data_IF_784116981865
#
_entry.id   IF_784116981865
#
_cell.length_a   1.000
_cell.length_b   1.000
_cell.length_c   1.000
_cell.angle_alpha   90.00
_cell.angle_beta   90.00
_cell.angle_gamma   90.00
#
_symmetry.space_group_name_H-M   'P 1'
#
loop_
_entity.id
_entity.type
_entity.pdbx_description
1 polymer ?
#
# COMPACT_ATOMS: atom_id res chain seq x y z
N UNK A 1 -7.37 -8.21 -20.71
CA UNK A 1 -7.03 -7.61 -20.32
C UNK A 1 -5.21 -8.23 -20.46
N UNK A 2 -5.19 -9.84 -20.36
CA UNK A 2 -4.43 -10.14 -20.73
C UNK A 2 -3.84 -10.67 -21.81
N UNK A 3 -5.79 -11.01 -22.37
CA UNK A 3 -5.22 -11.43 -24.21
C UNK A 3 -4.75 -10.66 -24.52
N UNK A 4 -5.01 -8.98 -24.26
CA UNK A 4 -4.36 -7.58 -24.98
C UNK A 4 -3.16 -7.53 -24.72
N UNK A 5 -3.09 -7.28 -23.49
CA UNK A 5 -1.07 -7.51 -23.44
C UNK A 5 -0.15 -8.50 -24.16
N UNK A 6 -0.84 -9.56 -24.38
CA UNK A 6 -0.48 -10.54 -25.50
C UNK A 6 -0.75 -9.90 -26.87
N UNK A 7 -1.41 -9.58 -27.40
CA UNK A 7 -1.68 -9.38 -28.61
C UNK A 7 -0.79 -8.03 -29.31
N UNK A 8 -0.65 -7.01 -28.10
CA UNK A 8 0.22 -5.82 -28.28
C UNK A 8 1.81 -6.20 -28.35
N UNK A 9 1.88 -7.25 -27.67
CA UNK A 9 3.50 -7.58 -27.69
C UNK A 9 4.10 -8.27 -28.82
N UNK A 10 3.19 -8.81 -29.20
CA UNK A 10 3.10 -9.62 -30.86
C UNK A 10 2.57 -8.48 -31.86
N UNK A 11 1.93 -7.64 -32.04
CA UNK A 11 2.19 -6.43 -32.78
C UNK A 11 3.21 -5.63 -32.30
N UNK A 12 4.03 -5.22 -31.83
CA UNK A 12 5.12 -4.60 -31.41
C UNK A 12 6.45 -5.50 -31.78
N UNK A 13 6.44 -7.13 -32.00
CA UNK A 13 7.93 -7.90 -32.67
C UNK A 13 6.84 -7.76 -33.64
N UNK A 14 5.73 -7.39 -34.31
CA UNK A 14 6.07 -7.55 -35.90
C UNK A 14 6.14 -6.98 -36.62
N UNK A 15 6.10 -4.71 -36.29
CA UNK A 15 6.13 -3.90 -36.44
C UNK A 15 7.70 -3.98 -36.32
N UNK A 16 8.62 -4.23 -35.38
CA UNK A 16 10.09 -4.48 -35.11
C UNK A 16 10.47 -5.13 -36.70
N UNK A 17 10.17 -6.48 -36.71
CA UNK A 17 10.37 -7.20 -37.92
C UNK A 17 10.23 -6.69 -39.43
N UNK A 18 9.23 -5.99 -39.10
CA UNK A 18 9.17 -4.68 -40.76
C UNK A 18 9.85 -3.42 -41.09
N UNK A 19 10.26 -3.29 -40.04
CA UNK A 19 11.54 -2.26 -39.90
C UNK A 19 9.98 -0.84 -39.68
N UNK A 20 9.31 -0.50 -39.35
CA UNK A 20 8.56 0.18 -38.46
C UNK A 20 9.00 0.81 -36.82
N UNK A 21 9.89 0.95 -37.02
CA UNK A 21 10.47 1.67 -35.63
C UNK A 21 8.98 2.30 -34.33
N UNK A 22 8.74 3.05 -34.78
CA UNK A 22 7.39 4.04 -34.19
C UNK A 22 6.26 2.50 -33.78
N UNK A 23 5.84 2.09 -34.58
CA UNK A 23 4.73 0.70 -34.25
C UNK A 23 5.50 -0.13 -33.13
N UNK A 24 6.49 -0.53 -33.36
CA UNK A 24 7.24 -1.14 -32.34
C UNK A 24 7.25 -0.39 -31.06
N UNK A 25 7.62 0.52 -31.03
CA UNK A 25 7.84 1.50 -29.52
C UNK A 25 6.28 1.65 -28.74
N UNK A 26 5.20 1.92 -30.41
CA UNK A 26 3.87 2.16 -29.71
C UNK A 26 3.16 0.87 -29.13
N UNK A 27 3.21 -0.15 -29.78
CA UNK A 27 2.76 -1.55 -29.63
C UNK A 27 3.72 -2.03 -28.01
N UNK A 28 4.60 -1.38 -28.18
CA UNK A 28 6.06 -2.10 -26.61
C UNK A 28 5.27 -1.21 -25.73
N UNK A 29 5.12 -0.11 -25.53
CA UNK A 29 4.51 0.68 -24.96
C UNK A 29 2.95 -0.01 -24.24
N UNK A 30 2.20 0.22 -24.87
CA UNK A 30 1.11 -0.04 -24.86
C UNK A 30 0.64 -1.84 -24.17
N UNK A 31 1.85 -2.66 -24.59
CA UNK A 31 1.73 -3.78 -23.94
C UNK A 31 2.54 -3.74 -22.61
N UNK A 32 3.77 -2.87 -22.38
CA UNK A 32 3.92 -2.58 -20.61
C UNK A 32 2.81 -2.29 -20.12
N UNK A 33 2.17 -1.20 -20.17
CA UNK A 33 1.25 -0.78 -19.84
C UNK A 33 0.03 -1.50 -19.44
N UNK A 34 -0.31 -2.35 -20.52
CA UNK A 34 -1.20 -3.17 -20.46
C UNK A 34 -1.19 -4.57 -19.11
N UNK A 35 0.25 -5.02 -19.43
CA UNK A 35 1.05 -6.08 -18.65
C UNK A 35 0.60 -5.66 -17.21
N UNK A 36 1.16 -4.46 -16.86
CA UNK A 36 1.27 -3.72 -15.49
C UNK A 36 0.35 -3.63 -15.05
N UNK A 37 -0.75 -3.45 -15.73
CA UNK A 37 -2.55 -3.01 -15.44
C UNK A 37 -3.14 -4.66 -14.85
N UNK A 38 -2.43 -5.59 -15.91
CA UNK A 38 -2.83 -6.85 -15.68
C UNK A 38 -2.32 -7.63 -14.24
N UNK A 39 -1.13 -7.16 -13.97
CA UNK A 39 -0.62 -8.06 -13.08
C UNK A 39 -0.92 -7.11 -11.42
N UNK A 40 -1.47 -5.84 -11.48
CA UNK A 40 -1.76 -4.81 -10.89
C UNK A 40 -3.46 -5.84 -10.04
N UNK A 41 -4.17 -5.98 -11.38
CA UNK A 41 -5.48 -6.65 -10.96
C UNK A 41 -5.30 -7.78 -10.62
N UNK A 42 -4.54 -9.24 -11.43
CA UNK A 42 -4.46 -10.49 -10.89
C UNK A 42 -3.48 -10.29 -9.05
N UNK A 43 -2.68 -9.28 -9.00
CA UNK A 43 -2.14 -8.89 -7.85
C UNK A 43 -3.31 -9.02 -6.17
N UNK A 44 -4.49 -7.65 -6.97
CA UNK A 44 -5.23 -7.62 -5.68
C UNK A 44 -6.50 -8.28 -5.47
N UNK A 45 -6.46 -9.24 -6.71
CA UNK A 45 -7.70 -10.52 -6.62
C UNK A 45 -7.00 -11.95 -5.88
N UNK A 46 -5.81 -12.39 -6.77
CA UNK A 46 -5.31 -13.77 -6.14
C UNK A 46 -3.35 -12.64 -5.63
N UNK A 47 -4.27 -13.05 -3.98
CA UNK A 47 -3.31 -12.60 -3.07
C UNK A 47 -3.24 -13.98 -2.22
N UNK A 48 -2.17 -14.62 -2.78
CA UNK A 48 -1.74 -15.65 -2.44
C UNK A 48 -1.55 -15.28 -0.86
N UNK A 49 -2.20 -16.26 0.14
CA UNK A 49 -1.60 -16.16 1.79
C UNK A 49 -0.37 -16.49 1.89
N UNK A 50 1.04 -15.79 1.34
CA UNK A 50 2.12 -16.21 1.59
C UNK A 50 2.07 -15.86 3.31
N UNK A 51 2.40 -16.00 3.88
CA UNK A 51 2.95 -15.76 5.62
C UNK A 51 4.07 -15.78 5.45
N UNK A 52 4.58 -14.55 5.12
CA UNK A 52 5.42 -13.94 5.56
C UNK A 52 5.99 -13.89 7.20
N UNK A 53 7.05 -14.44 7.33
CA UNK A 53 6.75 -14.43 9.36
C UNK A 53 7.52 -13.25 9.65
N UNK A 54 6.74 -12.67 11.04
CA UNK A 54 6.73 -11.57 11.18
C UNK A 54 8.51 -11.42 12.14
N UNK A 55 9.33 -10.16 12.11
CA UNK A 55 10.68 -10.16 12.20
C UNK A 55 10.93 -9.34 13.95
N UNK A 56 11.55 -9.71 14.61
CA UNK A 56 11.89 -8.33 15.52
C UNK A 56 13.01 -7.73 15.19
N UNK A 57 12.13 -6.34 15.30
CA UNK A 57 13.29 -5.08 15.04
C UNK A 57 13.80 -4.29 16.09
N UNK A 58 14.28 -4.00 16.98
CA UNK A 58 14.73 -2.95 17.22
C UNK A 58 13.94 -2.93 18.40
N UNK A 59 13.96 -4.52 19.21
CA UNK A 59 12.84 -4.87 20.45
C UNK A 59 11.61 -5.00 20.37
N UNK A 60 10.91 -4.86 19.16
CA UNK A 60 9.62 -4.70 18.77
C UNK A 60 9.25 -5.69 18.08
N UNK A 61 8.30 -6.53 17.90
CA UNK A 61 7.53 -7.05 16.67
C UNK A 61 7.25 -6.52 15.63
N UNK A 62 7.84 -6.73 14.50
CA UNK A 62 7.22 -5.96 13.37
C UNK A 62 6.54 -6.83 12.11
N UNK A 63 5.96 -6.49 11.60
CA UNK A 63 5.11 -6.94 10.78
C UNK A 63 4.98 -5.88 9.11
N UNK A 64 5.48 -6.32 8.33
CA UNK A 64 6.01 -5.55 7.17
C UNK A 64 5.02 -5.55 6.26
N UNK A 65 4.91 -4.32 5.28
CA UNK A 65 4.16 -4.50 4.45
C UNK A 65 4.33 -4.79 2.90
N UNK A 66 4.21 -5.85 1.82
CA UNK A 66 4.21 -6.23 0.69
C UNK A 66 4.82 -5.55 -0.23
N UNK A 67 6.21 -5.57 -0.19
CA UNK A 67 7.28 -4.83 -1.11
C UNK A 67 6.09 -5.20 -2.86
N UNK A 68 5.77 -6.01 -2.83
CA UNK A 68 4.88 -6.20 -4.18
C UNK A 68 3.88 -5.56 -4.32
N UNK A 69 3.03 -5.28 -3.55
CA UNK A 69 1.66 -4.28 -3.20
C UNK A 69 2.53 -3.09 -3.82
N UNK A 70 3.64 -2.85 -3.35
CA UNK A 70 4.26 -1.13 -3.67
C UNK A 70 4.80 -1.79 -5.48
N UNK A 71 5.76 -2.86 -5.30
CA UNK A 71 6.04 -2.74 -6.61
C UNK A 71 4.69 -2.33 -7.78
N UNK A 72 3.52 -3.18 -7.74
CA UNK A 72 2.76 -3.18 -8.65
C UNK A 72 1.72 -1.84 -8.49
N UNK A 73 1.59 -1.31 -7.58
CA UNK A 73 0.77 -0.04 -7.56
C UNK A 73 2.16 1.56 -7.74
N UNK A 74 3.08 1.46 -7.64
CA UNK A 74 4.65 2.19 -7.95
C UNK A 74 4.62 2.38 -9.62
N UNK A 75 4.75 0.65 -9.88
CA UNK A 75 4.96 1.25 -11.20
C UNK A 75 3.53 1.35 -11.87
N UNK A 76 2.65 1.18 -11.51
CA UNK A 76 1.37 1.65 -12.71
C UNK A 76 1.17 2.83 -12.65
N UNK A 77 1.32 3.60 -11.42
CA UNK A 77 1.26 4.96 -11.33
C UNK A 77 2.79 5.74 -12.30
N UNK A 78 3.89 5.43 -12.22
CA UNK A 78 4.83 5.46 -12.85
C UNK A 78 4.47 5.73 -14.40
N UNK A 79 3.72 4.59 -15.09
CA UNK A 79 3.33 4.58 -15.93
C UNK A 79 2.06 5.43 -16.34
N UNK A 80 1.17 5.78 -15.79
CA UNK A 80 -0.12 6.35 -16.07
C UNK A 80 0.75 7.62 -16.00
N UNK A 81 1.14 8.27 -14.69
CA UNK A 81 2.33 9.63 -15.20
C UNK A 81 2.73 9.71 -16.81
N UNK A 82 3.52 8.71 -17.22
CA UNK A 82 4.45 8.75 -18.47
C UNK A 82 3.15 8.67 -19.70
N UNK A 83 2.31 7.94 -19.82
CA UNK A 83 1.04 7.97 -20.80
C UNK A 83 0.33 9.40 -20.72
N UNK A 84 -0.02 10.01 -19.69
CA UNK A 84 -0.54 10.95 -19.38
C UNK A 84 0.48 12.40 -20.07
N UNK A 85 1.58 12.47 -19.60
CA UNK A 85 2.32 13.38 -20.12
C UNK A 85 2.84 13.51 -21.40
N UNK A 86 2.73 12.35 -22.06
CA UNK A 86 2.90 11.79 -23.12
C UNK A 86 1.79 12.53 -24.49
N UNK A 87 1.09 12.12 -23.71
CA UNK A 87 -0.46 11.63 -24.27
C UNK A 87 -0.85 13.84 -24.60
N UNK A 88 -0.23 14.17 -23.55
CA UNK A 88 -0.31 15.53 -23.06
C UNK A 88 0.00 16.54 -24.15
N UNK A 89 1.21 16.14 -24.35
CA UNK A 89 2.41 16.63 -25.52
C UNK A 89 2.08 16.76 -26.73
N UNK A 90 1.43 15.24 -27.27
CA UNK A 90 1.02 15.07 -28.54
C UNK A 90 -0.38 15.90 -28.49
N UNK A 91 -1.29 16.14 -27.26
CA UNK A 91 -2.22 17.03 -27.86
C UNK A 91 -2.00 18.50 -27.98
N UNK A 92 -1.00 19.28 -27.50
CA UNK A 92 -0.27 20.44 -26.94
C UNK A 92 0.36 20.55 -28.59
N UNK A 93 1.06 19.63 -29.02
CA UNK A 93 1.52 19.51 -30.52
C UNK A 93 0.82 19.92 -31.71
N UNK A 94 -0.70 19.29 -31.48
CA UNK A 94 -1.55 19.11 -32.84
C UNK A 94 -2.34 20.43 -32.81
N UNK A 95 -2.18 21.54 -31.47
CA UNK A 95 -2.67 22.56 -31.43
C UNK A 95 -4.16 22.73 -31.54
N UNK A 96 -4.20 23.81 -31.22
CA UNK A 96 -5.75 24.71 -30.99
C UNK A 96 -6.18 24.65 -29.35
N UNK A 97 -7.12 25.19 -29.18
CA UNK A 97 -8.13 24.76 -27.71
C UNK A 97 -8.40 24.30 -27.17
N UNK A 98 -8.97 23.12 -27.97
CA UNK A 98 -9.30 21.84 -27.35
C UNK A 98 -7.90 21.13 -26.80
N UNK A 99 -7.09 20.70 -27.79
CA UNK A 99 -5.81 20.62 -27.48
C UNK A 99 -5.04 20.93 -26.50
N UNK A 100 -4.68 22.10 -26.30
CA UNK A 100 -4.48 23.04 -25.04
C UNK A 100 -5.09 22.35 -23.69
N UNK A 101 -6.66 22.57 -23.45
CA UNK A 101 -7.53 22.22 -22.65
C UNK A 101 -7.25 20.39 -22.39
N UNK A 102 -7.10 19.49 -22.93
CA UNK A 102 -6.41 18.14 -22.77
C UNK A 102 -5.41 18.41 -22.17
N UNK A 103 -4.59 18.93 -22.84
CA UNK A 103 -2.87 18.70 -22.33
C UNK A 103 -2.55 19.16 -20.93
N UNK A 104 -3.76 20.21 -20.53
CA UNK A 104 -3.54 21.01 -18.95
C UNK A 104 -4.34 19.74 -17.91
N UNK A 105 -5.25 19.32 -18.52
CA UNK A 105 -5.62 17.97 -17.72
C UNK A 105 -5.01 16.53 -17.55
N UNK A 106 -4.39 16.30 -18.56
CA UNK A 106 -3.40 15.25 -19.12
C UNK A 106 -2.27 15.81 -17.83
N UNK A 107 -1.35 16.95 -17.88
CA UNK A 107 -0.45 17.06 -16.99
C UNK A 107 -0.54 17.61 -15.71
N UNK A 108 -2.05 17.87 -14.98
CA UNK A 108 -2.58 18.22 -13.70
C UNK A 108 -2.62 16.66 -13.43
N UNK A 109 -3.28 15.61 -14.54
CA UNK A 109 -3.28 13.81 -14.19
C UNK A 109 -1.65 13.32 -13.84
N UNK A 110 -1.16 13.60 -14.58
CA UNK A 110 0.55 13.42 -14.65
C UNK A 110 1.28 13.65 -13.18
N UNK A 111 1.25 14.67 -12.86
CA UNK A 111 1.76 15.71 -11.58
C UNK A 111 1.23 15.28 -10.20
N UNK A 112 -0.29 14.49 -10.42
CA UNK A 112 -0.89 14.09 -9.24
C UNK A 112 -0.38 12.22 -9.31
N UNK A 113 -0.28 11.79 -10.57
CA UNK A 113 0.55 10.27 -10.16
C UNK A 113 1.88 10.39 -9.80
N UNK A 114 2.61 11.32 -10.33
CA UNK A 114 3.98 11.69 -9.90
C UNK A 114 3.91 11.81 -8.40
N UNK A 115 3.30 12.64 -7.69
CA UNK A 115 2.94 12.94 -6.27
C UNK A 115 3.15 11.70 -5.68
N UNK A 116 2.33 10.41 -6.13
CA UNK A 116 1.80 9.36 -5.70
C UNK A 116 3.14 8.29 -5.48
N UNK A 117 3.97 8.46 -6.14
CA UNK A 117 5.15 8.04 -6.69
C UNK A 117 5.96 8.55 -5.28
N UNK A 118 6.59 9.60 -5.48
CA UNK A 118 6.96 10.54 -4.62
C UNK A 118 7.00 10.18 -3.16
N UNK A 119 5.29 10.04 -3.21
CA UNK A 119 4.87 9.60 -1.53
C UNK A 119 5.37 7.59 -1.34
N UNK A 120 5.36 7.43 -2.25
CA UNK A 120 5.32 5.99 -2.15
C UNK A 120 6.77 5.53 -1.83
N UNK A 121 7.72 6.17 -2.70
CA UNK A 121 9.40 6.42 -2.39
C UNK A 121 10.54 7.18 -1.06
N UNK A 122 9.50 8.01 -0.76
CA UNK A 122 10.06 8.65 0.25
C UNK A 122 9.26 8.23 1.47
N UNK A 123 8.10 8.07 1.16
CA UNK A 123 7.32 7.27 2.88
C UNK A 123 7.94 6.01 3.17
N UNK A 124 8.71 5.30 2.19
CA UNK A 124 9.28 4.31 2.24
C UNK A 124 8.24 3.22 2.62
N UNK A 125 8.82 1.56 2.69
CA UNK A 125 7.73 0.86 2.80
C UNK A 125 7.15 0.34 3.96
N UNK A 126 5.85 0.85 4.57
CA UNK A 126 4.91 0.53 5.85
C UNK A 126 5.37 -0.57 6.26
N UNK A 127 5.25 -0.18 7.61
CA UNK A 127 5.20 -1.61 8.92
C UNK A 127 4.63 -1.31 10.35
N UNK A 128 3.78 -2.38 10.46
CA UNK A 128 3.41 -2.42 11.84
C UNK A 128 4.18 -2.66 12.79
N UNK A 129 4.88 -2.23 13.94
CA UNK A 129 5.58 -2.74 15.10
C UNK A 129 4.79 -2.57 16.27
N UNK A 130 4.69 -3.90 16.81
CA UNK A 130 4.55 -3.65 18.46
C UNK A 130 5.52 -3.82 19.27
N UNK A 131 5.77 -2.94 20.23
CA UNK A 131 6.36 -2.64 21.35
C UNK A 131 6.15 -2.86 22.72
N UNK A 132 6.58 -3.73 23.74
CA UNK A 132 6.25 -3.67 25.34
C UNK A 132 5.33 -2.42 25.55
N UNK A 133 5.46 -0.92 24.53
CA UNK A 133 4.90 0.34 25.14
C UNK A 133 3.57 0.32 24.49
N UNK A 134 3.67 0.02 22.96
CA UNK A 134 2.64 0.41 22.29
C UNK A 134 2.87 -0.01 20.78
N UNK A 135 1.85 0.43 20.16
CA UNK A 135 2.08 -0.07 18.88
C UNK A 135 2.58 1.34 17.81
N UNK A 136 3.31 1.00 16.90
CA UNK A 136 3.94 2.29 16.11
C UNK A 136 3.60 1.44 14.40
N UNK A 137 2.75 2.29 13.35
CA UNK A 137 2.25 2.41 12.02
C UNK A 137 3.10 3.09 11.62
N UNK A 138 4.43 2.58 10.62
CA UNK A 138 4.72 3.53 9.98
C UNK A 138 3.58 3.22 8.01
N UNK A 139 2.52 4.43 7.90
CA UNK A 139 2.41 4.36 6.55
C UNK A 139 3.57 5.10 5.68
N UNK A 140 2.82 5.38 4.24
CA UNK A 140 3.16 5.97 3.19
C UNK A 140 3.15 7.71 3.92
N UNK A 141 4.41 8.27 4.22
CA UNK A 141 3.99 9.49 4.53
C UNK A 141 4.12 9.89 6.23
N UNK A 142 3.58 9.07 6.75
CA UNK A 142 3.35 9.09 8.54
C UNK A 142 3.82 8.16 9.07
N UNK A 143 4.13 8.45 10.26
CA UNK A 143 4.48 7.53 11.37
C UNK A 143 2.95 7.81 12.64
N UNK A 144 1.99 6.96 13.06
CA UNK A 144 1.35 6.92 14.04
C UNK A 144 1.42 5.97 14.73
N UNK A 145 1.82 6.65 16.44
CA UNK A 145 1.99 6.07 17.60
C UNK A 145 1.18 5.70 18.41
N UNK A 146 0.74 4.92 19.10
CA UNK A 146 -0.27 5.13 20.00
C UNK A 146 -0.14 3.85 21.20
N UNK A 147 0.27 4.80 22.74
CA UNK A 147 0.48 3.40 23.43
C UNK A 147 -0.77 2.42 23.68
N UNK A 148 -0.46 1.11 24.66
CA UNK A 148 -1.46 -0.06 24.96
C UNK A 148 -2.45 0.77 25.71
N UNK A 149 -2.19 1.23 26.51
CA UNK A 149 -3.24 2.00 27.57
C UNK A 149 -4.21 2.83 26.85
N UNK A 150 -3.76 3.55 25.70
CA UNK A 150 -4.87 4.04 24.81
C UNK A 150 -5.81 3.85 23.64
N UNK A 151 -5.57 2.07 23.76
CA UNK A 151 -6.12 1.20 22.73
C UNK A 151 -7.27 0.74 23.70
N UNK A 152 -8.60 1.46 23.28
CA UNK A 152 -9.75 0.60 23.65
C UNK A 152 -10.29 -0.62 22.61
N UNK A 153 -10.13 -0.55 21.45
CA UNK A 153 -10.22 -1.89 21.01
C UNK A 153 -9.74 -1.55 19.37
N UNK A 154 -9.38 -3.37 19.20
CA UNK A 154 -8.72 -3.76 17.67
C UNK A 154 -10.25 -4.47 17.14
N UNK A 155 -10.40 -4.18 16.00
CA UNK A 155 -11.15 -4.49 14.78
C UNK A 155 -11.25 -4.88 13.89
N UNK A 156 -11.72 -5.73 13.16
CA UNK A 156 -11.81 -6.24 11.85
C UNK A 156 -12.66 -5.45 10.83
N UNK A 157 -13.10 -5.05 10.12
CA UNK A 157 -13.46 -4.00 9.09
C UNK A 157 -13.11 -4.37 7.55
N UNK A 158 -13.85 -4.41 6.89
CA UNK A 158 -13.60 -4.75 5.43
C UNK A 158 -13.80 -3.35 4.53
N UNK A 159 -13.37 -2.95 3.63
CA UNK A 159 -13.06 -1.76 2.79
C UNK A 159 -13.42 -1.91 1.45
N UNK A 160 -14.50 -2.80 0.59
CA UNK A 160 -14.63 -2.95 -0.81
C UNK A 160 -13.81 -4.04 -0.92
N UNK A 161 -14.16 -4.74 -0.48
CA UNK A 161 -13.86 -6.06 0.25
C UNK A 161 -12.03 -6.46 0.41
N UNK A 162 -11.68 -5.38 0.62
CA UNK A 162 -9.94 -5.36 1.15
C UNK A 162 -10.17 -5.67 2.69
N UNK A 163 -9.17 -6.25 3.63
CA UNK A 163 -9.45 -6.29 4.84
C UNK A 163 -8.99 -5.21 5.39
N UNK A 164 -9.70 -4.54 6.61
CA UNK A 164 -9.07 -3.72 7.35
C UNK A 164 -8.97 -3.81 8.97
N UNK A 165 -7.91 -3.62 9.57
CA UNK A 165 -7.79 -3.96 11.13
C UNK A 165 -7.64 -2.22 11.35
N UNK A 166 -8.51 -2.02 12.58
CA UNK A 166 -9.02 -0.56 12.90
C UNK A 166 -8.41 -0.84 14.27
N UNK A 167 -7.92 -0.13 14.73
CA UNK A 167 -7.60 0.13 16.08
C UNK A 167 -7.90 1.47 16.74
N UNK A 168 -8.87 1.21 17.71
CA UNK A 168 -9.70 2.27 18.08
C UNK A 168 -8.80 2.98 19.60
N UNK A 169 -8.65 4.17 19.67
CA UNK A 169 -7.65 4.49 20.53
C UNK A 169 -8.79 5.58 22.04
N UNK A 170 -8.15 5.69 22.91
CA UNK A 170 -9.45 6.64 23.78
C UNK A 170 -9.55 7.77 23.54
N UNK A 171 -10.61 8.50 23.66
CA UNK A 171 -10.79 9.72 23.33
C UNK A 171 -10.18 10.46 24.02
N UNK A 172 -9.61 10.70 25.06
CA UNK A 172 -8.67 11.12 25.88
C UNK A 172 -7.12 10.96 25.83
N UNK A 173 -6.72 9.84 24.84
CA UNK A 173 -5.90 8.88 24.96
C UNK A 173 -4.66 9.97 24.07
N UNK A 174 -3.28 10.43 24.02
CA UNK A 174 -2.56 11.14 23.16
C UNK A 174 -2.26 10.02 22.11
N UNK A 175 -2.03 10.19 21.16
CA UNK A 175 -1.78 10.08 19.62
C UNK A 175 -1.40 11.00 18.88
N UNK A 176 0.14 10.23 18.82
CA UNK A 176 1.50 11.05 18.00
C UNK A 176 1.32 10.40 16.71
N UNK A 177 1.11 11.44 15.97
CA UNK A 177 1.05 11.50 15.04
C UNK A 177 2.10 11.83 13.80
N UNK A 178 3.37 11.83 13.47
CA UNK A 178 4.31 12.60 13.11
C UNK A 178 4.29 12.21 11.59
N UNK A 179 4.25 13.53 10.39
CA UNK A 179 4.06 13.52 9.31
C UNK A 179 5.46 13.76 8.39
N UNK A 180 5.57 12.61 7.89
CA UNK A 180 7.15 13.03 6.99
C UNK A 180 7.38 14.07 6.20
N UNK A 181 6.10 14.75 5.41
CA UNK A 181 5.78 15.36 4.66
C UNK A 181 4.99 16.76 4.88
N UNK A 182 5.08 17.92 4.58
CA UNK A 182 4.19 19.01 5.36
C UNK A 182 3.08 18.68 4.42
N UNK A 183 1.61 18.15 5.26
CA UNK A 183 0.61 18.11 4.64
C UNK A 183 -0.53 19.22 5.11
N UNK A 184 0.39 20.45 4.43
CA UNK A 184 -0.26 21.57 4.27
C UNK A 184 -1.73 21.94 3.45
N UNK A 185 -1.35 21.11 1.93
CA UNK A 185 -1.96 21.26 0.73
C UNK A 185 -2.93 19.87 0.83
N UNK A 186 -4.11 19.98 1.05
CA UNK A 186 -5.08 19.23 1.18
C UNK A 186 -5.69 18.46 2.39
N UNK A 187 -6.12 19.29 3.30
CA UNK A 187 -7.27 18.82 4.18
C UNK A 187 -6.89 17.62 5.23
N UNK A 188 -7.33 17.69 6.47
CA UNK A 188 -7.44 17.21 7.60
C UNK A 188 -8.08 15.86 7.28
N UNK A 189 -8.96 15.93 6.22
CA UNK A 189 -10.40 15.72 6.18
C UNK A 189 -10.19 13.82 5.87
N UNK A 190 -9.22 13.28 5.44
CA UNK A 190 -9.38 11.67 4.98
C UNK A 190 -8.33 10.96 5.70
N UNK A 191 -8.02 11.19 7.00
CA UNK A 191 -7.49 10.55 7.86
C UNK A 191 -9.00 10.45 9.02
N UNK A 192 -9.15 9.18 9.47
CA UNK A 192 -9.91 8.71 10.29
C UNK A 192 -9.28 8.44 12.06
N UNK A 193 -8.87 10.17 11.76
CA UNK A 193 -7.92 10.13 13.33
C UNK A 193 -9.43 10.73 13.90
N UNK A 194 -9.56 9.36 15.56
CA UNK A 194 -7.96 9.41 16.20
C UNK A 194 -7.52 7.62 15.60
N UNK A 195 -8.36 7.07 14.97
CA UNK A 195 -8.07 5.30 14.37
C UNK A 195 -6.91 5.16 13.87
N UNK A 196 -6.18 4.16 14.35
CA UNK A 196 -5.09 3.66 13.49
C UNK A 196 -5.77 2.77 12.87
N UNK A 197 -5.47 2.73 11.13
CA UNK A 197 -5.83 1.97 10.12
C UNK A 197 -4.97 1.16 9.76
N UNK A 198 -4.79 0.03 9.79
CA UNK A 198 -3.82 -0.89 8.94
C UNK A 198 -4.49 -1.70 7.97
N UNK A 199 -4.27 -1.17 6.90
CA UNK A 199 -5.03 -1.90 5.44
C UNK A 199 -3.95 -3.38 5.33
N UNK A 200 -5.12 -4.46 5.56
CA UNK A 200 -4.92 -5.81 4.81
C UNK A 200 -3.98 -5.95 3.71
N UNK A 201 -4.59 -5.35 2.59
CA UNK A 201 -4.19 -5.47 1.32
C UNK A 201 -2.71 -4.73 0.94
N UNK A 202 -2.25 -4.39 1.96
CA UNK A 202 -0.43 -4.03 1.87
C UNK A 202 0.04 -4.52 2.71
N UNK A 203 -0.28 -5.39 3.76
CA UNK A 203 0.54 -6.32 4.40
C UNK A 203 1.27 -7.23 3.71
N UNK A 204 2.81 -7.81 4.09
CA UNK A 204 3.42 -8.81 3.48
C UNK A 204 3.00 -10.48 4.55
N UNK A 205 2.39 -10.00 5.85
CA UNK A 205 2.14 -11.16 6.24
C UNK A 205 0.27 -11.25 6.44
N UNK A 206 0.00 -12.21 7.15
CA UNK A 206 -1.61 -12.65 6.77
C UNK A 206 -2.41 -11.32 7.91
N UNK A 207 -3.27 -11.31 7.27
CA UNK A 207 -4.19 -10.06 8.08
C UNK A 207 -4.56 -10.23 9.15
N UNK A 208 -5.46 -12.08 8.73
CA UNK A 208 -5.64 -12.40 10.58
C UNK A 208 -4.52 -12.61 11.18
N UNK A 209 -3.08 -13.27 11.15
CA UNK A 209 -2.58 -13.32 12.03
C UNK A 209 -1.82 -12.06 13.03
N UNK A 210 -2.37 -10.94 11.85
CA UNK A 210 -2.03 -9.69 13.09
C UNK A 210 -2.95 -9.39 13.22
N UNK A 211 -4.14 -9.41 13.32
CA UNK A 211 -5.20 -9.08 14.27
C UNK A 211 -5.29 -9.93 15.36
N UNK A 212 -5.01 -11.25 15.11
CA UNK A 212 -4.96 -12.06 16.31
C UNK A 212 -4.03 -11.62 17.49
N UNK A 213 -2.94 -11.14 16.82
CA UNK A 213 -1.65 -10.63 17.29
C UNK A 213 -1.77 -9.41 18.16
N UNK A 214 -2.73 -9.00 17.66
CA UNK A 214 -2.88 -7.36 18.25
C UNK A 214 -3.84 -7.67 19.16
N UNK A 215 -5.35 -8.36 18.88
CA UNK A 215 -6.30 -8.67 19.89
C UNK A 215 -5.60 -9.33 21.76
N UNK A 216 -4.13 -10.46 21.20
CA UNK A 216 -3.87 -11.40 21.97
C UNK A 216 -3.20 -9.70 22.83
N UNK A 217 -2.35 -9.15 22.93
CA UNK A 217 -1.49 -8.43 23.34
C UNK A 217 -2.30 -7.30 23.90
N UNK A 218 -3.62 -6.59 23.49
CA UNK A 218 -4.32 -5.85 23.29
C UNK A 218 -5.13 -6.31 24.88
N UNK A 219 -5.69 -7.89 24.80
CA UNK A 219 -6.36 -8.57 25.86
C UNK A 219 -5.54 -9.25 27.34
N UNK A 220 -4.17 -9.18 26.95
CA UNK A 220 -3.03 -9.59 28.03
C UNK A 220 -1.82 -8.80 27.76
N UNK A 221 -2.19 -7.76 28.92
CA UNK A 221 -1.08 -6.98 29.35
C UNK A 221 0.31 -7.54 29.87
N UNK A 222 -0.24 -8.77 30.61
CA UNK A 222 1.11 -9.33 31.07
C UNK A 222 2.19 -9.83 29.99
N UNK A 223 1.63 -10.17 28.66
CA UNK A 223 2.60 -10.95 27.98
C UNK A 223 3.13 -9.95 27.38
N UNK A 224 3.17 -8.48 27.52
CA UNK A 224 3.63 -7.71 26.39
C UNK A 224 4.86 -7.42 26.48
N UNK A 225 5.81 -7.85 27.46
CA UNK A 225 7.22 -8.03 28.15
C UNK A 225 7.64 -8.79 26.76
N UNK A 226 6.93 -9.89 26.55
CA UNK A 226 7.59 -10.95 25.20
C UNK A 226 7.79 -9.84 24.21
N UNK A 227 7.19 -9.00 23.61
CA UNK A 227 7.08 -8.01 22.18
C UNK A 227 8.70 -8.14 22.01
N UNK A 228 9.61 -7.55 22.89
CA UNK A 228 11.13 -7.22 22.80
C UNK A 228 11.90 -8.53 22.72
N UNK A 229 11.12 -9.63 22.48
CA UNK A 229 11.88 -11.17 22.94
C UNK A 229 11.37 -12.28 21.58
N UNK A 230 12.32 -13.09 21.74
CA UNK A 230 11.85 -14.29 20.78
C UNK A 230 10.86 -14.60 20.99
N UNK A 231 10.22 -14.82 22.43
CA UNK A 231 8.71 -15.86 22.75
C UNK A 231 7.66 -15.11 22.15
N UNK A 232 8.01 -13.51 22.01
CA UNK A 232 6.58 -13.37 20.78
C UNK A 232 6.48 -13.65 19.08
N UNK A 233 7.73 -14.40 19.12
CA UNK A 233 7.88 -14.90 17.22
C UNK A 233 7.50 -16.39 17.64
N UNK A 234 8.06 -17.17 18.49
CA UNK A 234 7.58 -18.40 18.78
C UNK A 234 5.72 -18.34 18.95
N UNK A 235 5.11 -17.84 20.00
CA UNK A 235 3.51 -17.39 20.04
C UNK A 235 3.00 -17.18 18.36
N UNK A 236 3.41 -16.03 17.85
CA UNK A 236 2.55 -15.86 16.54
C UNK A 236 2.90 -16.57 15.46
N UNK A 237 4.24 -17.31 15.24
CA UNK A 237 4.21 -18.83 14.88
C UNK A 237 3.43 -19.99 14.91
N UNK A 238 3.27 -20.35 16.53
CA UNK A 238 2.60 -21.38 17.00
C UNK A 238 0.92 -21.25 17.00
N UNK A 239 0.49 -19.96 16.75
CA UNK A 239 -0.59 -19.21 16.60
C UNK A 239 -1.48 -19.25 17.95
N UNK A 240 -0.95 -19.43 19.22
CA UNK A 240 -1.01 -19.93 20.30
C UNK A 240 -2.05 -18.32 21.25
N UNK A 241 -2.50 -17.73 20.23
CA UNK A 241 -3.65 -16.61 20.80
C UNK A 241 -4.08 -16.67 21.85
N UNK A 242 -4.76 -17.99 22.28
CA UNK A 242 -6.00 -18.47 23.42
C UNK A 242 -7.37 -17.66 23.42
N UNK A 243 -7.46 -16.64 21.72
CA UNK A 243 -8.35 -16.67 21.85
C UNK A 243 -9.49 -17.74 21.48
N UNK A 244 -10.26 -18.18 22.26
CA UNK A 244 -11.93 -18.61 22.29
C UNK A 244 -12.70 -18.32 20.70
N UNK A 245 -12.67 -18.63 19.89
CA UNK A 245 -13.25 -18.27 18.78
C UNK A 245 -14.71 -17.95 18.86
N UNK A 246 -15.50 -16.50 18.82
CA UNK A 246 -16.51 -15.95 19.20
C UNK A 246 -17.56 -16.98 18.25
N UNK A 247 -18.20 -17.60 18.54
CA UNK A 247 -19.51 -18.29 18.54
C UNK A 247 -20.45 -17.09 17.43
#
# INVERSE_FOLDING_TARGET
>A
MILLTGVSAATAVGSAVDGDPLGAVGFGAAAVFLGQLSGLCAHLWWRPRRAVAPRLVHNGLTFRYSGWSYYWMGGFAVLMALALLLGGLAFLAAGGTTGLVVALVAFSGAFLFGWVVVRLLYGGRGRLRLTPAGLEHHGPGFTHRLAWEHVVDVRHAAERGSPLIIVHPMVTGAVDVTFTWPTRLGGRGGFMLPSMVIRGGWLADDPVVVLRTLQHYHGHPEHRGELASGAALQRVGQRRFGLRSPR
#
